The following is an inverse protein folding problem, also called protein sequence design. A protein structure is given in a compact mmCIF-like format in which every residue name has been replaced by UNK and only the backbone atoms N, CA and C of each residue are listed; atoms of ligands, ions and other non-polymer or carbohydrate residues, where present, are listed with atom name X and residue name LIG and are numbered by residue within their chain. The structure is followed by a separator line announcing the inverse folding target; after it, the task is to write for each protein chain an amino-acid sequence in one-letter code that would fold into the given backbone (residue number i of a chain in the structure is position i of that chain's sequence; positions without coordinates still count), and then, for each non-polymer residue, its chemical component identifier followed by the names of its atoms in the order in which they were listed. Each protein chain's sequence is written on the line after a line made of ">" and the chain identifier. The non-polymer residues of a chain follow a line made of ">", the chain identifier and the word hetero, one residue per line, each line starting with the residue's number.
data_IF_109547970574
#
_entry.id   IF_109547970574
#
_cell.length_a   1.000
_cell.length_b   1.000
_cell.length_c   1.000
_cell.angle_alpha   90.00
_cell.angle_beta   90.00
_cell.angle_gamma   90.00
#
_symmetry.space_group_name_H-M   'P 1'
#
loop_
_entity.id
_entity.type
_entity.pdbx_description
1 polymer ?
#
# COMPACT_ATOMS: atom_id res chain seq x y z
N UNK A 1 87.06 18.76 40.82
CA UNK A 1 88.05 17.99 40.49
C UNK A 1 87.77 16.10 40.17
N UNK A 2 87.86 15.57 39.28
CA UNK A 2 87.81 14.14 38.72
C UNK A 2 87.29 13.27 39.63
N UNK A 3 85.84 12.68 39.23
CA UNK A 3 86.14 11.26 39.35
C UNK A 3 84.83 10.46 38.39
N UNK A 4 85.15 10.05 37.69
CA UNK A 4 83.89 9.08 36.64
C UNK A 4 83.83 7.88 37.12
N UNK A 5 82.15 7.61 37.12
CA UNK A 5 82.01 6.08 37.15
C UNK A 5 81.29 5.61 36.10
N UNK A 6 81.47 4.51 35.21
CA UNK A 6 80.88 4.20 34.18
C UNK A 6 79.60 2.87 34.84
N UNK A 7 78.22 2.88 34.68
CA UNK A 7 77.73 1.53 34.68
C UNK A 7 76.61 0.97 33.29
N UNK A 8 76.94 0.87 32.62
CA UNK A 8 76.00 -0.74 32.32
C UNK A 8 74.95 -1.09 32.44
N UNK A 9 74.27 -0.92 31.43
CA UNK A 9 72.77 -1.29 31.09
C UNK A 9 72.78 -2.87 31.52
N UNK A 10 71.51 -3.96 31.78
CA UNK A 10 71.15 -4.60 30.72
C UNK A 10 69.79 -4.91 30.15
N UNK A 11 69.33 -4.68 29.06
CA UNK A 11 68.41 -5.95 29.00
C UNK A 11 66.73 -5.71 29.02
N UNK A 12 66.11 -4.97 27.93
CA UNK A 12 64.52 -4.95 27.63
C UNK A 12 64.79 -6.02 26.97
N UNK A 13 63.75 -6.53 26.99
CA UNK A 13 63.00 -8.04 26.13
C UNK A 13 62.22 -7.72 25.20
N UNK A 14 62.45 -7.86 23.96
CA UNK A 14 61.56 -7.91 22.85
C UNK A 14 60.38 -8.60 23.21
N UNK A 15 59.42 -8.00 23.08
CA UNK A 15 58.20 -8.78 23.42
C UNK A 15 57.64 -8.76 22.10
N UNK A 16 57.77 -9.63 21.14
CA UNK A 16 57.23 -9.69 19.95
C UNK A 16 55.59 -9.99 19.53
N UNK A 17 54.62 -9.04 20.25
CA UNK A 17 53.34 -9.26 19.99
C UNK A 17 52.60 -10.08 19.24
N UNK A 18 52.44 -11.23 19.09
CA UNK A 18 51.77 -11.85 17.48
C UNK A 18 50.51 -11.34 17.26
N UNK A 19 50.17 -10.24 16.31
CA UNK A 19 49.21 -9.83 16.29
C UNK A 19 47.74 -10.71 15.31
N UNK A 20 47.99 -11.40 15.74
CA UNK A 20 46.81 -12.60 15.57
C UNK A 20 45.55 -12.31 15.37
N UNK A 21 45.46 -10.85 14.99
CA UNK A 21 44.15 -10.46 14.97
C UNK A 21 43.11 -11.28 13.64
N UNK A 22 42.19 -11.91 14.67
CA UNK A 22 40.73 -12.72 13.51
C UNK A 22 40.62 -11.95 12.82
N UNK A 23 41.31 -12.37 11.24
CA UNK A 23 40.53 -12.69 10.04
C UNK A 23 39.13 -13.56 9.99
N UNK A 24 38.35 -13.02 11.01
CA UNK A 24 37.16 -14.04 10.71
C UNK A 24 35.96 -13.06 9.79
N UNK A 25 36.48 -12.94 8.49
CA UNK A 25 35.35 -12.61 7.55
C UNK A 25 34.28 -13.52 7.70
N UNK A 26 33.19 -12.23 8.17
CA UNK A 26 31.85 -12.48 7.53
C UNK A 26 31.70 -13.28 6.57
N UNK A 27 31.20 -14.10 6.39
CA UNK A 27 31.10 -14.87 5.15
C UNK A 27 29.54 -14.30 4.79
N UNK A 28 29.68 -13.14 3.75
CA UNK A 28 28.71 -12.41 3.86
C UNK A 28 27.68 -13.92 2.60
N UNK A 29 26.51 -14.08 3.85
CA UNK A 29 25.89 -15.44 2.88
C UNK A 29 25.17 -14.45 1.89
N UNK A 30 25.57 -14.95 0.43
CA UNK A 30 25.09 -14.31 -1.19
C UNK A 30 23.47 -14.79 -0.34
N UNK A 31 22.72 -13.14 -0.24
CA UNK A 31 21.01 -13.65 0.14
C UNK A 31 20.09 -13.87 -1.38
N UNK A 32 19.53 -14.41 -1.67
CA UNK A 32 18.97 -15.40 -3.06
C UNK A 32 17.47 -14.64 -2.97
N UNK A 33 17.31 -13.82 -3.86
CA UNK A 33 15.76 -13.65 -4.31
C UNK A 33 14.38 -14.26 -4.11
N UNK A 34 13.47 -13.90 -3.35
CA UNK A 34 12.52 -14.88 -3.87
C UNK A 34 11.55 -14.22 -4.08
N UNK A 35 11.47 -14.95 -5.49
CA UNK A 35 10.80 -14.09 -6.82
C UNK A 35 8.65 -14.62 -6.19
N UNK A 36 8.30 -15.26 -5.55
CA UNK A 36 7.54 -15.93 -5.09
C UNK A 36 6.73 -14.50 -4.04
N UNK A 37 7.76 -14.16 -3.01
CA UNK A 37 6.97 -13.04 -2.28
C UNK A 37 7.79 -11.72 -2.31
N UNK A 38 7.53 -11.42 -3.61
CA UNK A 38 8.05 -10.26 -4.68
C UNK A 38 6.83 -9.93 -5.42
N UNK A 39 7.38 -8.75 -6.03
CA UNK A 39 6.81 -8.01 -7.01
C UNK A 39 7.58 -7.01 -7.37
N UNK A 40 7.60 -6.19 -8.69
CA UNK A 40 8.06 -5.06 -9.28
C UNK A 40 7.42 -3.99 -9.38
N UNK A 41 7.53 -3.03 -10.12
CA UNK A 41 6.39 -1.86 -10.63
C UNK A 41 6.31 -2.01 -11.89
N UNK A 42 7.13 -3.44 -12.48
CA UNK A 42 6.13 -3.56 -13.65
C UNK A 42 5.08 -4.68 -12.78
N UNK A 43 4.43 -4.45 -12.46
CA UNK A 43 3.53 -5.90 -12.10
C UNK A 43 2.65 -6.38 -13.23
N UNK A 44 3.25 -8.05 -13.37
CA UNK A 44 2.35 -9.07 -13.84
C UNK A 44 1.17 -8.92 -12.91
N UNK A 45 -0.42 -8.48 -13.39
CA UNK A 45 -1.45 -8.55 -12.72
C UNK A 45 -1.38 -10.06 -12.17
N UNK A 46 -1.82 -10.79 -13.19
CA UNK A 46 -2.45 -12.08 -13.48
C UNK A 46 -1.46 -13.00 -12.36
N UNK A 47 0.30 -12.87 -12.56
CA UNK A 47 0.92 -13.17 -11.29
C UNK A 47 0.89 -12.71 -9.91
N UNK A 48 0.48 -11.48 -9.81
CA UNK A 48 0.27 -10.92 -8.76
C UNK A 48 -0.95 -11.34 -8.02
N UNK A 49 -1.90 -11.18 -8.42
CA UNK A 49 -3.28 -11.44 -7.91
C UNK A 49 -3.25 -13.27 -7.39
N UNK A 50 -2.37 -14.27 -8.38
CA UNK A 50 -2.42 -15.08 -7.94
C UNK A 50 -1.80 -15.45 -6.60
N UNK A 51 -0.70 -14.57 -5.81
CA UNK A 51 0.02 -14.65 -4.93
C UNK A 51 -0.11 -13.95 -4.02
N UNK A 52 -0.77 -12.62 -4.12
CA UNK A 52 -1.14 -11.65 -3.21
C UNK A 52 -2.57 -11.66 -2.88
N UNK A 53 -3.41 -11.07 -1.91
CA UNK A 53 -4.59 -10.42 -1.57
C UNK A 53 -4.71 -9.33 -1.37
N UNK A 54 -5.37 -8.44 -2.21
CA UNK A 54 -5.11 -6.97 -1.89
C UNK A 54 -6.57 -7.02 -1.18
N UNK A 55 -7.17 -6.46 -0.06
CA UNK A 55 -8.84 -5.53 0.64
C UNK A 55 -8.28 -4.32 0.87
N UNK A 56 -9.77 -3.93 1.07
CA UNK A 56 -10.02 -2.00 1.63
C UNK A 56 -9.65 -1.57 0.45
N UNK A 57 -8.79 -0.26 0.84
CA UNK A 57 -8.26 0.23 -0.11
C UNK A 57 -6.94 0.49 -0.82
N UNK A 58 -6.55 -0.91 -0.62
CA UNK A 58 -5.29 -1.56 -1.19
C UNK A 58 -5.67 -1.92 -2.97
N UNK A 59 -5.25 -0.62 -3.92
CA UNK A 59 -5.64 -1.20 -5.11
C UNK A 59 -4.40 -1.26 -5.91
N UNK A 60 -3.91 -2.42 -6.62
CA UNK A 60 -2.92 -2.54 -7.61
C UNK A 60 -2.62 -1.67 -8.71
N UNK A 61 -2.22 -0.99 -9.08
CA UNK A 61 -2.33 -0.37 -10.17
C UNK A 61 -0.82 -1.03 -11.19
N UNK A 62 -0.67 -0.07 -12.10
CA UNK A 62 0.23 -0.71 -13.21
C UNK A 62 1.23 -0.26 -12.83
N UNK A 63 1.67 0.51 -11.86
CA UNK A 63 3.05 0.81 -12.27
C UNK A 63 3.43 0.81 -10.23
N UNK A 64 2.05 0.96 -9.57
CA UNK A 64 2.47 0.80 -7.80
C UNK A 64 1.37 0.62 -7.15
N UNK A 65 1.17 0.05 -5.91
CA UNK A 65 0.25 -0.20 -5.15
C UNK A 65 -0.39 0.89 -4.47
N UNK A 66 -0.91 1.65 -4.53
CA UNK A 66 -1.67 2.38 -3.67
C UNK A 66 -2.43 2.08 -2.57
N UNK A 67 -1.90 2.29 -1.29
CA UNK A 67 -2.13 1.29 -0.18
C UNK A 67 -3.43 2.80 0.45
N UNK A 68 -3.04 4.38 0.85
CA UNK A 68 -3.58 5.05 1.52
C UNK A 68 -4.14 5.84 0.37
N UNK A 69 -5.49 6.07 -0.13
CA UNK A 69 -5.22 6.88 -1.40
C UNK A 69 -5.76 8.95 -0.83
N UNK A 70 -5.39 8.88 0.34
CA UNK A 70 -5.98 9.95 0.89
C UNK A 70 -7.14 10.80 1.57
N UNK A 71 -7.85 9.30 1.99
CA UNK A 71 -9.25 9.30 2.48
C UNK A 71 -9.27 8.83 4.06
N UNK A 72 -9.90 9.76 4.32
CA UNK A 72 -9.74 9.03 6.09
C UNK A 72 -10.87 8.03 5.98
N UNK A 73 -10.57 7.43 7.44
CA UNK A 73 -11.79 6.39 8.01
C UNK A 73 -12.21 5.28 6.99
N UNK A 74 -10.17 4.84 6.26
CA UNK A 74 -10.08 3.73 5.28
C UNK A 74 -8.90 2.76 6.32
N UNK A 75 -9.19 1.55 5.60
CA UNK A 75 -8.18 0.68 5.72
C UNK A 75 -7.52 0.41 4.39
N UNK A 76 -6.15 -0.50 4.22
CA UNK A 76 -5.67 -1.23 3.34
C UNK A 76 -5.22 -2.38 3.64
N UNK A 77 -5.02 -3.48 3.38
CA UNK A 77 -4.48 -4.67 3.30
C UNK A 77 -3.76 -5.79 2.38
N UNK A 78 -2.99 -5.89 2.11
CA UNK A 78 -1.95 -6.43 1.00
C UNK A 78 -1.31 -7.28 1.89
N UNK A 79 -1.67 -9.16 1.71
CA UNK A 79 -1.30 -10.11 2.14
C UNK A 79 -0.85 -11.26 1.05
N UNK A 80 0.65 -11.65 1.61
CA UNK A 80 0.92 -12.75 0.68
C UNK A 80 -0.07 -14.06 0.97
N UNK A 81 -0.47 -14.90 0.24
CA UNK A 81 -0.86 -16.14 0.34
C UNK A 81 -0.45 -16.89 0.44
N UNK A 82 1.11 -17.63 0.62
CA UNK A 82 2.11 -18.35 1.05
C UNK A 82 2.44 -18.21 2.31
N UNK A 83 2.83 -19.06 3.28
CA UNK A 83 3.69 -18.69 4.14
C UNK A 83 5.39 -18.86 3.57
N UNK A 84 6.33 -17.77 4.36
CA UNK A 84 7.44 -18.15 3.95
C UNK A 84 8.20 -19.06 4.90
N UNK A 85 9.10 -19.86 4.37
CA UNK A 85 9.54 -21.11 4.76
C UNK A 85 11.30 -20.77 5.32
N UNK A 86 11.56 -19.29 5.38
CA UNK A 86 12.64 -19.29 5.93
C UNK A 86 12.56 -18.16 7.64
N UNK A 87 13.07 -17.85 8.23
CA UNK A 87 13.44 -17.43 9.40
C UNK A 87 14.48 -15.99 9.18
N UNK A 88 15.31 -16.62 8.31
CA UNK A 88 16.61 -15.21 7.96
C UNK A 88 16.39 -14.83 6.83
N UNK A 89 15.62 -14.15 6.52
CA UNK A 89 14.98 -13.16 5.41
C UNK A 89 15.03 -11.50 5.24
N UNK A 90 15.09 -10.92 4.39
CA UNK A 90 14.92 -9.69 4.32
C UNK A 90 13.88 -9.09 3.55
N UNK A 91 13.20 -8.25 3.94
CA UNK A 91 12.12 -7.33 2.79
C UNK A 91 12.95 -5.91 2.47
N UNK A 92 13.31 -5.75 1.05
CA UNK A 92 13.38 -4.18 0.71
C UNK A 92 12.31 -3.98 -0.07
N UNK A 93 11.46 -2.07 -0.08
CA UNK A 93 10.63 -1.74 -0.68
C UNK A 93 11.28 -0.64 -0.51
N UNK A 94 10.14 -0.02 -1.29
CA UNK A 94 10.08 1.41 -1.95
C UNK A 94 9.03 2.27 -2.25
N UNK A 95 8.57 3.02 -1.31
CA UNK A 95 7.46 4.09 -0.93
C UNK A 95 7.50 5.15 -1.39
N UNK A 96 6.76 6.05 -1.69
CA UNK A 96 6.28 7.44 -1.99
C UNK A 96 5.18 7.79 -0.88
N UNK A 97 5.58 8.64 -0.06
CA UNK A 97 4.85 9.20 1.06
C UNK A 97 4.80 10.66 0.84
N UNK A 98 3.69 10.97 0.55
CA UNK A 98 2.93 12.63 0.27
C UNK A 98 2.21 13.00 1.09
N UNK A 99 2.36 14.15 1.42
CA UNK A 99 1.52 14.95 2.27
C UNK A 99 0.15 15.44 1.87
N UNK A 100 -1.00 15.94 2.11
CA UNK A 100 -2.62 16.57 1.87
C UNK A 100 -1.79 17.20 0.87
N UNK A 101 -2.67 17.15 -0.38
CA UNK A 101 -2.70 18.06 -1.48
C UNK A 101 -3.50 19.72 -0.76
N UNK A 102 -4.34 19.57 -0.22
CA UNK A 102 -5.10 20.86 1.08
C UNK A 102 -4.99 20.38 2.03
N UNK A 103 -5.01 21.94 2.83
CA UNK A 103 -4.66 22.18 4.19
C UNK A 103 -4.04 22.00 5.02
N UNK A 104 -2.55 21.70 4.58
CA UNK A 104 -0.91 21.50 5.31
C UNK A 104 -1.50 20.21 6.52
N UNK A 105 -0.68 20.25 7.07
CA UNK A 105 -0.87 19.00 8.43
C UNK A 105 -1.70 18.08 8.05
N UNK A 106 -1.56 16.96 8.35
CA UNK A 106 -2.30 15.36 8.18
C UNK A 106 -3.10 15.16 9.94
N UNK A 107 -4.38 15.68 9.80
CA UNK A 107 -5.63 16.05 10.69
C UNK A 107 -5.84 14.36 11.60
N UNK A 108 -5.53 13.49 10.66
CA UNK A 108 -5.92 12.15 10.60
C UNK A 108 -5.02 11.19 10.87
N UNK A 109 -5.37 10.17 11.73
CA UNK A 109 -4.19 9.18 12.59
C UNK A 109 -4.37 8.00 11.51
N UNK A 110 -2.84 7.93 11.38
CA UNK A 110 -2.53 7.15 9.91
C UNK A 110 -1.24 6.78 10.32
N UNK A 111 -0.93 5.52 9.48
CA UNK A 111 0.72 5.34 8.98
C UNK A 111 0.10 3.95 8.00
N UNK A 112 1.62 2.82 8.14
CA UNK A 112 1.35 1.94 7.20
C UNK A 112 2.12 0.80 8.49
N UNK A 113 2.21 -0.20 8.46
CA UNK A 113 2.91 -1.68 9.15
C UNK A 113 3.16 -2.97 7.93
N UNK A 114 3.86 -3.37 8.07
CA UNK A 114 4.54 -4.41 7.47
C UNK A 114 4.61 -5.47 8.76
N UNK A 115 4.16 -6.89 8.70
CA UNK A 115 3.69 -7.87 9.51
C UNK A 115 4.65 -9.12 8.44
N UNK A 116 5.06 -9.82 10.05
CA UNK A 116 5.55 -11.29 9.59
C UNK A 116 4.85 -12.18 10.95
N UNK A 117 3.66 -12.62 10.42
CA UNK A 117 3.04 -13.42 11.46
C UNK A 117 2.48 -14.27 11.31
N UNK A 118 1.87 -15.55 12.06
CA UNK A 118 1.64 -17.36 11.50
C UNK A 118 0.75 -17.51 11.42
N UNK A 119 -0.08 -16.51 11.51
CA UNK A 119 -1.44 -16.84 10.90
C UNK A 119 -1.85 -16.35 9.30
N UNK A 120 -2.62 -17.10 8.59
CA UNK A 120 -2.83 -17.25 7.22
C UNK A 120 -4.05 -15.92 7.24
N UNK A 121 -3.57 -14.45 7.34
CA UNK A 121 -4.35 -12.97 7.03
C UNK A 121 -5.07 -13.12 6.25
N UNK A 122 -4.73 -13.95 5.05
CA UNK A 122 -5.10 -13.62 3.23
C UNK A 122 -6.56 -14.23 3.56
N UNK A 123 -6.62 -15.59 4.65
CA UNK A 123 -7.94 -15.97 4.34
C UNK A 123 -9.00 -15.19 5.07
N UNK A 124 -8.72 -14.58 6.17
CA UNK A 124 -9.70 -13.55 7.02
C UNK A 124 -10.57 -12.20 6.53
N UNK A 125 -9.25 -11.84 5.38
CA UNK A 125 -9.96 -10.48 5.25
C UNK A 125 -10.72 -10.34 3.59
N UNK A 126 -11.65 -11.36 3.48
CA UNK A 126 -12.53 -11.60 2.29
C UNK A 126 -14.09 -11.28 2.72
N UNK A 127 -14.06 -11.38 4.31
CA UNK A 127 -15.36 -10.65 4.93
C UNK A 127 -15.05 -9.21 4.86
N UNK A 128 -13.80 -8.43 4.42
CA UNK A 128 -14.10 -6.90 5.10
C UNK A 128 -14.38 -5.95 3.55
N UNK A 129 -14.89 -6.83 2.60
CA UNK A 129 -14.48 -6.00 1.46
C UNK A 129 -15.80 -4.98 1.25
N UNK A 130 -16.16 -4.61 2.02
CA UNK A 130 -17.44 -3.50 2.08
C UNK A 130 -17.03 -2.21 3.21
N UNK A 131 -16.33 -2.42 4.16
CA UNK A 131 -16.33 -1.11 5.18
C UNK A 131 -16.07 0.20 4.37
N UNK A 132 -16.80 1.03 4.28
CA UNK A 132 -16.93 2.37 3.62
C UNK A 132 -16.71 3.20 4.82
N UNK A 133 -17.58 3.09 5.80
CA UNK A 133 -18.18 3.95 7.00
C UNK A 133 -17.89 3.85 8.18
N UNK A 134 -17.58 4.19 9.11
CA UNK A 134 -17.04 3.77 10.44
C UNK A 134 -16.20 2.63 10.15
N UNK A 135 -14.88 2.68 9.54
CA UNK A 135 -13.87 1.89 9.25
C UNK A 135 -13.13 1.39 10.25
N UNK A 136 -12.65 2.46 10.98
CA UNK A 136 -11.91 2.80 12.02
C UNK A 136 -12.49 1.65 13.21
N UNK A 137 -13.75 2.21 13.52
CA UNK A 137 -14.43 1.71 15.04
C UNK A 137 -14.79 0.35 14.86
N UNK A 138 -15.32 -0.05 13.27
CA UNK A 138 -15.51 -1.72 13.08
C UNK A 138 -14.18 -2.50 13.18
N UNK A 139 -13.22 -2.14 13.06
CA UNK A 139 -12.05 -2.74 12.92
C UNK A 139 -11.80 -3.11 14.20
N UNK A 140 -11.73 -1.77 15.29
CA UNK A 140 -11.77 -2.39 16.44
C UNK A 140 -12.61 -3.35 17.33
N UNK A 141 -13.90 -3.36 16.77
CA UNK A 141 -14.90 -4.25 16.92
C UNK A 141 -14.32 -5.47 16.67
N UNK A 142 -14.09 -5.69 15.70
CA UNK A 142 -13.48 -6.88 15.53
C UNK A 142 -11.64 -7.51 16.02
N UNK A 143 -11.33 -6.49 16.49
CA UNK A 143 -10.04 -6.53 17.25
C UNK A 143 -8.93 -6.35 16.40
N UNK A 144 -8.91 -5.59 15.14
CA UNK A 144 -8.52 -5.54 13.70
C UNK A 144 -7.79 -4.07 13.86
N UNK A 145 -7.63 -3.64 15.19
CA UNK A 145 -7.67 -2.10 15.87
C UNK A 145 -5.86 -1.60 15.76
N UNK A 146 -5.00 -2.86 15.47
CA UNK A 146 -3.67 -2.53 15.03
C UNK A 146 -3.26 -1.95 13.77
N UNK A 147 -3.16 -0.73 13.41
CA UNK A 147 -3.37 -0.55 11.77
C UNK A 147 -3.97 -1.58 10.65
N UNK A 148 -5.24 -1.83 10.90
CA UNK A 148 -6.17 -2.62 9.99
C UNK A 148 -5.36 -3.85 10.25
N UNK A 149 -4.78 -4.71 11.24
CA UNK A 149 -4.55 -6.28 11.16
C UNK A 149 -4.86 -6.20 13.02
N UNK A 150 -5.00 -7.41 13.53
CA UNK A 150 -5.38 -7.92 15.05
C UNK A 150 -4.39 -7.48 16.04
N UNK A 151 -5.42 -7.30 17.24
CA UNK A 151 -4.46 -6.84 18.33
C UNK A 151 -3.51 -7.72 19.21
N UNK A 152 -4.08 -9.11 19.28
CA UNK A 152 -3.33 -10.05 19.23
C UNK A 152 -2.67 -10.95 18.54
N UNK A 153 -1.62 -10.12 17.48
CA UNK A 153 -0.71 -11.10 16.61
C UNK A 153 0.53 -12.13 17.34
N UNK A 154 0.81 -12.93 16.50
CA UNK A 154 1.54 -13.66 16.95
C UNK A 154 2.42 -13.77 15.51
N UNK A 155 3.68 -12.56 16.04
CA UNK A 155 4.59 -13.14 15.11
C UNK A 155 5.22 -11.16 15.37
N UNK A 156 5.56 -10.92 14.15
CA UNK A 156 6.23 -9.22 14.24
C UNK A 156 5.62 -8.26 13.51
N UNK A 157 5.43 -7.15 14.02
CA UNK A 157 4.76 -5.88 13.66
C UNK A 157 5.49 -4.94 13.32
N UNK A 158 6.34 -4.66 12.05
CA UNK A 158 6.88 -2.87 12.35
C UNK A 158 5.81 -1.69 11.39
N UNK A 159 6.07 -1.01 12.62
CA UNK A 159 4.88 -0.08 12.15
C UNK A 159 5.50 1.40 12.44
N UNK A 160 5.03 2.04 10.90
CA UNK A 160 5.24 3.76 10.71
C UNK A 160 4.29 4.27 10.70
N UNK A 161 4.37 5.30 11.89
CA UNK A 161 3.03 5.61 12.71
C UNK A 161 3.34 7.05 12.37
N UNK A 162 2.73 7.96 12.17
CA UNK A 162 2.76 9.39 11.38
C UNK A 162 2.54 10.13 12.85
N UNK A 163 1.61 9.58 13.81
CA UNK A 163 1.18 10.26 14.91
C UNK A 163 1.90 9.99 16.24
N UNK A 164 1.77 10.83 17.36
CA UNK A 164 2.03 9.97 18.51
C UNK A 164 0.96 11.00 19.18
N UNK A 165 0.25 10.28 20.42
CA UNK A 165 -0.71 10.44 21.31
C UNK A 165 0.08 11.16 22.36
N UNK A 166 -0.44 11.82 23.32
CA UNK A 166 0.08 12.48 24.69
C UNK A 166 -1.19 12.06 25.34
N UNK A 167 -0.36 12.24 26.94
CA UNK A 167 -1.25 11.51 27.86
C UNK A 167 -2.62 12.17 27.80
N UNK A 168 -2.95 13.21 27.33
CA UNK A 168 -4.44 14.03 27.62
C UNK A 168 -5.11 13.54 26.33
N UNK A 169 -4.86 12.89 25.27
CA UNK A 169 -5.07 12.12 23.92
C UNK A 169 -5.30 13.00 22.91
N UNK A 170 -4.23 14.03 23.04
CA UNK A 170 -3.78 15.25 21.69
C UNK A 170 -2.64 14.34 21.12
N UNK A 171 -3.55 14.89 19.72
CA UNK A 171 -2.34 14.01 18.21
C UNK A 171 -1.42 15.17 17.98
N UNK A 172 -0.21 14.50 18.11
CA UNK A 172 0.99 15.19 17.69
C UNK A 172 1.53 14.64 16.06
N UNK A 173 1.46 15.22 15.25
CA UNK A 173 2.48 14.89 14.17
C UNK A 173 3.62 14.45 14.30
N UNK A 174 3.85 13.31 14.49
CA UNK A 174 5.40 12.88 14.60
C UNK A 174 5.42 11.78 14.11
N UNK A 175 6.64 11.49 12.96
CA UNK A 175 6.35 10.32 12.69
C UNK A 175 7.48 9.33 13.15
N UNK A 176 7.18 8.05 12.92
CA UNK A 176 8.20 7.37 13.55
C UNK A 176 8.41 6.04 12.76
N UNK A 177 9.34 4.92 13.34
CA UNK A 177 9.53 3.57 12.99
C UNK A 177 9.40 3.03 14.36
N UNK A 178 8.85 2.46 14.94
CA UNK A 178 8.51 1.54 15.93
C UNK A 178 8.52 -0.34 15.63
N UNK A 179 8.85 -1.36 16.26
CA UNK A 179 8.82 -2.73 16.47
C UNK A 179 7.84 -3.12 17.51
N UNK A 180 7.17 -4.17 17.16
CA UNK A 180 6.03 -4.99 18.29
C UNK A 180 6.66 -5.99 18.21
N UNK A 181 6.71 -7.00 19.03
CA UNK A 181 6.95 -8.76 19.00
C UNK A 181 5.68 -9.12 19.95
N UNK A 182 5.09 -10.49 19.58
CA UNK A 182 3.82 -11.02 20.18
C UNK A 182 3.43 -12.64 19.64
N UNK A 183 3.40 -13.74 20.53
CA UNK A 183 3.31 -14.72 20.59
C UNK A 183 1.53 -15.15 20.42
N UNK A 184 0.83 -13.95 20.61
CA UNK A 184 -0.71 -14.02 20.33
C UNK A 184 -1.74 -13.78 21.80
N UNK A 185 -0.52 -13.68 22.61
CA UNK A 185 -1.32 -13.62 24.02
C UNK A 185 -1.52 -12.50 24.39
N UNK A 186 -0.77 -11.47 24.23
CA UNK A 186 -0.76 -10.26 24.90
C UNK A 186 -1.48 -9.31 23.72
N UNK A 187 -2.32 -8.29 24.03
CA UNK A 187 -3.27 -7.20 23.05
C UNK A 187 -2.86 -5.97 23.20
N UNK A 188 -2.26 -5.61 22.13
CA UNK A 188 -2.33 -4.19 22.20
C UNK A 188 -3.33 -2.91 21.42
N UNK A 189 -3.32 -1.91 21.96
CA UNK A 189 -3.77 -0.81 21.68
C UNK A 189 -2.86 0.41 21.34
N UNK A 190 -3.35 0.18 19.64
CA UNK A 190 -2.52 1.45 18.98
C UNK A 190 -2.34 2.59 19.16
N UNK A 191 -2.85 3.50 20.16
CA UNK A 191 -2.97 5.14 20.14
C UNK A 191 -1.76 4.46 21.32
N UNK A 192 -1.99 3.82 22.40
CA UNK A 192 -1.44 3.85 23.47
C UNK A 192 0.06 2.78 23.29
N UNK A 193 0.56 2.03 22.68
CA UNK A 193 1.47 1.34 22.46
C UNK A 193 2.56 1.28 21.25
N UNK A 194 2.04 2.60 20.27
CA UNK A 194 2.71 2.99 19.55
C UNK A 194 2.88 4.76 19.51
N UNK A 195 4.18 5.08 18.97
CA UNK A 195 5.27 4.18 18.89
C UNK A 195 5.43 3.16 19.84
N UNK A 196 6.12 2.35 20.39
CA UNK A 196 6.37 1.85 21.03
C UNK A 196 8.09 2.03 21.16
N UNK A 197 8.39 1.70 21.95
CA UNK A 197 9.89 1.93 23.14
C UNK A 197 11.04 1.79 22.26
N UNK A 198 11.10 0.45 21.42
CA UNK A 198 12.01 0.15 20.31
C UNK A 198 11.82 1.16 19.09
N UNK A 199 12.64 1.68 18.65
CA UNK A 199 12.52 2.56 17.73
C UNK A 199 13.11 3.81 17.62
N UNK A 200 12.73 4.51 16.35
CA UNK A 200 13.38 5.96 16.30
C UNK A 200 12.11 7.26 16.07
N UNK A 201 11.78 8.43 15.86
CA UNK A 201 11.36 9.12 15.51
C UNK A 201 12.10 9.44 14.20
N UNK A 202 11.48 9.75 12.47
CA UNK A 202 12.27 9.90 12.03
C UNK A 202 11.22 10.47 10.79
N UNK A 203 11.32 11.38 9.89
CA UNK A 203 10.52 12.24 9.10
C UNK A 203 10.54 11.93 8.08
N UNK A 204 9.95 10.70 7.23
CA UNK A 204 10.16 10.41 5.93
C UNK A 204 8.60 10.80 4.82
N UNK A 205 7.73 11.58 5.53
CA UNK A 205 7.22 12.43 4.57
C UNK A 205 7.61 13.19 3.47
N UNK A 206 7.17 13.40 1.96
CA UNK A 206 6.92 14.01 1.10
C UNK A 206 8.58 13.87 0.65
N UNK A 207 8.91 12.62 0.48
CA UNK A 207 9.98 11.71 -0.22
C UNK A 207 9.88 10.23 -0.71
N UNK A 208 10.52 9.62 -1.80
CA UNK A 208 10.74 8.47 -2.51
C UNK A 208 11.55 7.40 -0.89
N UNK A 209 11.12 6.95 -0.46
CA UNK A 209 11.94 6.09 0.69
C UNK A 209 11.69 4.69 0.35
N UNK A 210 13.55 4.15 0.73
CA UNK A 210 13.39 2.89 0.60
C UNK A 210 13.41 2.37 1.88
N UNK A 211 13.10 1.06 2.06
CA UNK A 211 13.12 0.42 3.15
C UNK A 211 13.95 -1.03 3.40
N UNK A 212 14.61 -1.67 4.40
CA UNK A 212 15.06 -2.72 4.10
C UNK A 212 14.70 -3.26 6.27
N UNK A 213 13.89 -4.06 5.73
CA UNK A 213 13.86 -4.73 7.30
C UNK A 213 14.24 -6.25 7.28
N UNK A 214 15.75 -6.69 7.76
CA UNK A 214 16.38 -7.82 8.18
C UNK A 214 15.64 -8.28 9.59
N UNK A 215 15.11 -9.63 9.20
CA UNK A 215 14.59 -10.60 9.69
C UNK A 215 15.75 -11.95 10.50
N UNK A 216 16.03 -11.96 11.49
CA UNK A 216 16.37 -13.30 12.11
C UNK A 216 15.99 -13.88 13.03
N UNK A 217 16.32 -15.23 13.08
CA UNK A 217 15.48 -15.86 14.74
C UNK A 217 15.32 -15.27 15.87
N UNK A 218 16.35 -14.11 16.12
CA UNK A 218 16.65 -13.36 17.32
C UNK A 218 17.12 -12.35 17.19
N UNK A 219 17.15 -11.55 15.89
CA UNK A 219 16.99 -10.09 15.68
C UNK A 219 16.06 -9.44 14.51
N UNK A 220 15.95 -8.32 15.08
CA UNK A 220 15.18 -7.66 13.66
C UNK A 220 16.12 -6.16 13.53
N UNK A 221 16.45 -6.02 12.11
CA UNK A 221 16.80 -4.44 12.00
C UNK A 221 16.58 -4.00 11.01
N UNK A 222 16.10 -2.71 10.95
CA UNK A 222 15.24 -2.05 10.22
C UNK A 222 16.28 -0.59 10.05
N UNK A 223 16.02 -0.44 8.80
CA UNK A 223 17.03 0.44 7.90
C UNK A 223 16.28 1.22 6.84
N UNK A 224 16.53 2.61 6.90
CA UNK A 224 15.89 3.28 5.15
C UNK A 224 16.36 4.28 4.95
N UNK A 225 16.33 4.47 4.07
CA UNK A 225 17.20 5.59 2.93
C UNK A 225 16.04 6.53 2.30
N UNK A 226 16.12 8.06 2.62
CA UNK A 226 15.37 8.63 1.54
C UNK A 226 15.92 8.82 0.36
N UNK A 227 15.69 9.34 -0.57
CA UNK A 227 16.34 9.51 -1.82
C UNK A 227 17.32 10.96 -1.67
N UNK A 228 18.64 10.60 -2.24
CA UNK A 228 19.71 11.45 -2.04
C UNK A 228 20.11 11.29 -0.59
N UNK A 229 19.80 10.22 0.50
CA UNK A 229 20.36 10.32 1.76
C UNK A 229 21.37 8.77 1.85
N UNK A 230 22.14 8.54 3.00
CA UNK A 230 22.31 7.51 3.26
C UNK A 230 21.59 6.44 4.14
N UNK A 231 21.80 5.28 4.22
CA UNK A 231 20.99 4.69 4.99
C UNK A 231 20.92 4.79 6.66
N UNK A 232 19.77 4.80 7.34
CA UNK A 232 19.35 5.21 8.67
C UNK A 232 18.94 3.97 9.32
N UNK A 233 19.74 3.37 10.62
CA UNK A 233 19.28 2.87 11.05
C UNK A 233 18.01 3.23 11.89
N UNK A 234 17.23 2.53 11.58
CA UNK A 234 15.72 3.42 12.38
C UNK A 234 15.58 2.31 13.84
N UNK A 235 15.62 0.59 13.68
CA UNK A 235 15.18 -0.32 14.89
C UNK A 235 16.16 -1.30 14.90
N UNK A 236 16.75 -1.77 16.01
CA UNK A 236 17.65 -2.43 16.23
C UNK A 236 17.10 -3.60 17.31
N UNK A 237 16.42 -4.38 17.35
CA UNK A 237 15.80 -5.10 18.63
C UNK A 237 15.95 -6.75 18.47
N UNK A 238 16.71 -6.96 19.79
CA UNK A 238 17.12 -8.30 20.11
C UNK A 238 15.66 -9.02 20.80
N UNK A 239 15.46 -9.90 20.35
CA UNK A 239 14.84 -10.90 20.73
C UNK A 239 15.31 -11.50 21.95
N UNK A 240 15.00 -10.99 23.41
CA UNK A 240 15.69 -11.98 24.46
C UNK A 240 15.07 -13.12 24.62
N UNK A 241 13.55 -13.43 24.49
CA UNK A 241 12.65 -14.79 24.95
C UNK A 241 12.60 -15.36 23.85
N UNK A 242 12.97 -16.97 24.18
CA UNK A 242 12.76 -17.89 23.39
C UNK A 242 11.50 -18.05 22.78
N UNK A 243 10.39 -18.01 23.47
CA UNK A 243 8.87 -17.45 23.03
C UNK A 243 8.85 -17.13 21.60
N UNK A 244 9.46 -15.77 21.59
CA UNK A 244 9.17 -14.54 21.01
C UNK A 244 10.13 -14.82 19.46
N UNK A 245 11.16 -16.08 19.38
CA UNK A 245 12.14 -16.01 18.57
C UNK A 245 11.36 -16.34 17.20
N UNK A 246 12.37 -15.90 15.87
CA UNK A 246 11.17 -15.82 14.78
C UNK A 246 11.49 -17.80 14.15
N UNK A 247 10.61 -17.80 13.61
CA UNK A 247 10.20 -19.63 13.04
C UNK A 247 9.79 -19.12 11.55
N UNK A 248 10.23 -20.43 10.99
CA UNK A 248 9.77 -20.34 9.37
C UNK A 248 8.35 -20.51 9.34
N UNK A 249 7.66 -20.32 7.94
CA UNK A 249 6.02 -20.59 7.95
C UNK A 249 4.97 -19.38 8.24
N UNK A 250 5.92 -17.99 8.09
CA UNK A 250 5.14 -16.96 8.53
C UNK A 250 4.76 -16.32 7.31
N UNK A 251 3.76 -15.48 7.47
CA UNK A 251 3.01 -14.43 6.55
C UNK A 251 3.72 -13.46 6.18
N UNK A 252 3.83 -12.66 5.00
CA UNK A 252 3.97 -11.33 4.48
C UNK A 252 3.09 -10.34 4.49
N UNK A 253 2.29 -9.39 5.57
CA UNK A 253 1.77 -8.39 4.74
C UNK A 253 2.16 -7.07 5.12
N UNK A 254 1.45 -6.29 4.53
CA UNK A 254 1.83 -4.94 4.64
C UNK A 254 0.22 -4.21 4.68
N UNK A 255 -0.05 -3.39 5.90
CA UNK A 255 -1.38 -2.76 6.18
C UNK A 255 -1.19 -1.02 5.99
N UNK A 256 -2.43 -0.57 5.86
CA UNK A 256 -2.48 1.04 6.24
C UNK A 256 -4.10 1.47 7.04
N UNK A 257 -3.51 2.51 7.57
CA UNK A 257 -4.89 2.63 8.38
C UNK A 257 -5.13 4.45 8.21
N UNK A 258 -6.21 5.17 7.97
CA UNK A 258 -6.51 6.42 8.33
C UNK A 258 -7.38 6.50 8.65
N UNK A 259 -7.66 6.87 10.67
CA UNK A 259 -8.48 7.01 11.12
C UNK A 259 -9.33 8.61 10.47
N UNK A 260 -10.67 8.07 11.26
CA UNK A 260 -11.45 9.58 11.44
C UNK A 260 -11.39 10.34 12.21
N UNK A 261 -11.49 11.55 11.83
CA UNK A 261 -11.44 13.06 12.73
C UNK A 261 -12.37 13.81 12.36
N UNK A 262 -13.48 13.59 13.58
CA UNK A 262 -14.60 14.95 13.55
C UNK A 262 -14.84 16.35 13.04
N UNK A 263 -15.54 16.34 11.99
CA UNK A 263 -15.49 17.67 11.73
C UNK A 263 -14.06 18.02 10.75
N UNK A 264 -13.21 17.59 10.14
CA UNK A 264 -12.46 17.38 9.33
C UNK A 264 -12.40 16.64 8.09
N UNK A 265 -12.05 17.51 6.80
CA UNK A 265 -11.68 17.37 5.70
C UNK A 265 -11.41 15.37 5.57
N UNK A 266 -11.88 14.73 4.61
CA UNK A 266 -11.15 13.57 4.69
C UNK A 266 -9.92 13.65 4.03
N UNK A 267 -9.90 14.60 2.53
CA UNK A 267 -8.51 14.46 2.01
C UNK A 267 -7.46 15.42 2.88
N UNK A 268 -7.35 15.32 3.90
CA UNK A 268 -6.29 15.33 4.70
C UNK A 268 -5.66 14.35 5.27
N UNK A 269 -5.26 13.47 4.32
CA UNK A 269 -4.48 12.37 4.93
C UNK A 269 -3.37 12.58 3.67
N UNK A 270 -2.44 11.14 4.51
CA UNK A 270 -1.29 11.06 3.48
C UNK A 270 -1.73 9.91 2.61
N UNK A 271 -0.72 10.25 1.17
CA UNK A 271 -1.07 9.03 0.23
C UNK A 271 0.30 8.08 0.33
N UNK A 272 -0.03 7.02 0.62
CA UNK A 272 0.87 6.00 0.71
C UNK A 272 1.02 5.21 -0.52
N UNK A 273 2.12 5.04 -1.31
CA UNK A 273 2.34 4.11 -2.41
C UNK A 273 3.25 3.11 -2.79
N UNK A 274 3.29 2.09 -2.84
CA UNK A 274 4.35 0.98 -3.11
C UNK A 274 4.97 0.43 -4.10
N UNK A 275 6.13 0.72 -4.98
CA UNK A 275 6.70 0.56 -5.98
C UNK A 275 6.68 -0.96 -6.56
N UNK A 276 7.98 -1.00 -5.25
CA UNK A 276 8.66 -2.50 -5.12
C UNK A 276 8.21 -3.31 -3.67
N UNK A 277 8.93 -4.26 -3.85
CA UNK A 277 8.86 -5.34 -2.68
C UNK A 277 9.08 -6.42 -3.52
N UNK A 278 10.69 -6.67 -2.52
CA UNK A 278 11.57 -7.62 -2.17
C UNK A 278 11.82 -8.53 -1.36
N UNK A 279 11.92 -9.59 -1.22
CA UNK A 279 12.22 -10.89 -0.47
C UNK A 279 13.31 -11.51 -0.87
N UNK A 280 14.36 -11.25 0.12
CA UNK A 280 15.74 -11.97 0.10
C UNK A 280 15.72 -13.10 1.02
N UNK A 281 15.80 -14.59 0.87
CA UNK A 281 15.98 -15.18 1.84
C UNK A 281 17.69 -15.30 1.64
N UNK A 282 18.49 -15.48 3.17
CA UNK A 282 19.80 -15.91 3.94
C UNK A 282 19.89 -17.26 4.30
N UNK A 283 18.70 -18.08 4.47
CA UNK A 283 19.06 -19.17 4.97
C UNK A 283 19.39 -20.45 3.78
N UNK A 284 20.59 -20.71 3.79
CA UNK A 284 21.27 -21.58 3.17
C UNK A 284 20.59 -23.29 3.09
N UNK A 285 20.13 -23.64 3.96
CA UNK A 285 19.32 -24.51 4.37
C UNK A 285 17.82 -25.00 3.87
N UNK A 286 17.23 -24.03 2.90
CA UNK A 286 15.75 -23.80 2.24
C UNK A 286 15.86 -23.59 1.19
N UNK A 287 17.02 -23.37 0.73
CA UNK A 287 17.47 -23.17 -0.76
C UNK A 287 16.72 -24.00 -1.78
N UNK A 288 15.73 -23.87 -2.40
CA UNK A 288 15.20 -24.73 -3.61
C UNK A 288 13.11 -24.80 -3.49
N UNK A 289 13.07 -25.00 -2.21
CA UNK A 289 11.54 -25.02 -1.24
C UNK A 289 10.39 -23.96 -1.58
N UNK A 290 10.87 -23.19 -2.40
CA UNK A 290 9.98 -21.87 -2.78
C UNK A 290 9.43 -21.70 -3.79
N UNK A 291 10.33 -22.59 -4.88
CA UNK A 291 9.98 -22.31 -6.48
C UNK A 291 9.14 -23.66 -6.55
N UNK A 292 8.52 -24.54 -5.58
CA UNK A 292 7.29 -25.66 -5.38
C UNK A 292 6.04 -25.11 -5.44
N UNK A 293 5.61 -23.99 -5.44
CA UNK A 293 4.08 -23.61 -6.02
C UNK A 293 3.69 -24.32 -7.01
N UNK A 294 3.21 -25.41 -7.24
CA UNK A 294 2.56 -25.94 -8.08
C UNK A 294 0.88 -24.65 -8.51
N UNK A 295 1.44 -24.00 -9.52
CA UNK A 295 0.52 -23.37 -9.69
C UNK A 295 -0.02 -24.28 -10.95
N UNK A 296 -1.77 -24.39 -10.32
CA UNK A 296 -2.37 -25.21 -11.34
C UNK A 296 -2.42 -24.01 -12.13
N UNK A 297 -1.85 -23.99 -12.79
CA UNK A 297 -2.24 -22.90 -14.00
C UNK A 297 -3.40 -22.73 -14.15
N UNK A 298 -3.68 -21.30 -14.21
CA UNK A 298 -5.29 -21.39 -14.70
C UNK A 298 -4.93 -21.78 -16.40
N UNK A 299 -5.13 -22.66 -17.01
CA UNK A 299 -5.47 -23.04 -17.69
C UNK A 299 -6.92 -22.05 -18.21
N UNK A 300 -6.61 -20.43 -19.17
CA UNK A 300 -7.51 -20.51 -19.76
C UNK A 300 -7.54 -21.36 -20.48
N UNK A 301 -9.13 -21.56 -20.30
CA UNK A 301 -9.71 -22.89 -21.56
C UNK A 301 -9.92 -21.85 -22.58
N UNK A 302 -8.95 -23.05 -23.70
CA UNK A 302 -8.82 -22.06 -24.80
C UNK A 302 -10.82 -22.52 -25.02
N UNK A 303 -11.18 -20.77 -25.58
CA UNK A 303 -12.88 -20.93 -25.89
C UNK A 303 -13.47 -22.17 -25.26
N UNK A 304 -13.52 -22.63 -24.07
CA UNK A 304 -14.78 -23.98 -23.84
C UNK A 304 -15.74 -22.84 -24.08
N UNK A 305 -16.89 -22.96 -25.51
CA UNK A 305 -17.55 -22.84 -25.77
C UNK A 305 -18.68 -22.96 -24.39
N UNK A 306 -19.24 -22.31 -23.70
CA UNK A 306 -19.25 -22.17 -22.50
C UNK A 306 -20.82 -22.84 -22.34
N UNK A 307 -21.18 -23.43 -23.33
CA UNK A 307 -22.39 -24.22 -23.54
C UNK A 307 -22.59 -25.55 -24.08
N UNK A 308 -21.69 -26.14 -24.63
CA UNK A 308 -21.64 -27.40 -25.00
C UNK A 308 -20.89 -28.32 -24.64
N UNK A 309 -21.03 -28.54 -23.39
CA UNK A 309 -20.69 -29.82 -22.34
C UNK A 309 -21.86 -30.22 -21.18
N UNK A 310 -23.16 -29.56 -20.89
CA UNK A 310 -23.83 -29.49 -19.84
C UNK A 310 -24.89 -30.40 -20.14
N UNK A 311 -25.05 -31.90 -19.93
CA UNK A 311 -26.13 -32.35 -19.37
C UNK A 311 -25.48 -33.53 -17.99
N UNK A 312 -25.24 -32.64 -16.80
CA UNK A 312 -25.41 -34.01 -15.50
C UNK A 312 -25.11 -32.38 -14.59
N UNK A 313 -26.29 -32.17 -13.97
CA UNK A 313 -26.05 -32.11 -11.95
C UNK A 313 -25.21 -30.92 -12.14
N UNK A 314 -25.65 -29.40 -12.35
CA UNK A 314 -25.09 -28.29 -12.45
C UNK A 314 -24.87 -27.34 -11.51
N UNK A 315 -25.94 -26.79 -10.48
CA UNK A 315 -26.91 -26.21 -9.76
C UNK A 315 -25.57 -25.40 -8.61
N UNK A 316 -24.57 -26.18 -8.13
CA UNK A 316 -23.38 -25.83 -7.57
C UNK A 316 -22.56 -24.93 -7.94
N UNK A 317 -22.09 -25.40 -9.71
CA UNK A 317 -21.24 -25.22 -10.32
C UNK A 317 -21.72 -23.60 -11.11
N UNK A 318 -22.96 -23.99 -11.36
CA UNK A 318 -23.50 -22.44 -12.21
C UNK A 318 -23.54 -21.47 -10.79
N UNK A 319 -24.04 -21.80 -9.87
CA UNK A 319 -24.01 -20.49 -8.73
C UNK A 319 -22.82 -20.01 -8.24
N UNK A 320 -21.24 -20.71 -8.30
CA UNK A 320 -20.34 -20.53 -8.29
C UNK A 320 -19.52 -19.69 -9.38
N UNK A 321 -19.69 -20.07 -10.93
CA UNK A 321 -19.86 -19.15 -11.69
C UNK A 321 -20.31 -17.97 -11.42
N UNK A 322 -21.74 -17.92 -11.90
CA UNK A 322 -22.24 -16.82 -11.48
C UNK A 322 -21.65 -15.70 -10.46
N UNK A 323 -21.16 -16.40 -8.83
CA UNK A 323 -20.78 -15.21 -8.20
C UNK A 323 -19.26 -15.07 -8.52
N UNK A 324 -18.50 -15.55 -9.23
CA UNK A 324 -17.61 -15.24 -9.83
C UNK A 324 -17.50 -13.99 -10.91
N UNK A 325 -19.17 -14.33 -11.90
CA UNK A 325 -18.90 -12.81 -12.90
C UNK A 325 -19.41 -11.70 -12.35
N UNK A 326 -20.26 -11.99 -11.21
CA UNK A 326 -20.52 -10.86 -10.02
C UNK A 326 -19.52 -10.30 -9.65
N UNK A 327 -18.77 -10.28 -8.79
CA UNK A 327 -17.51 -10.20 -8.18
C UNK A 327 -16.39 -9.86 -8.92
N UNK A 328 -16.53 -10.36 -10.39
CA UNK A 328 -15.80 -9.37 -11.70
C UNK A 328 -16.54 -8.11 -11.97
N UNK A 329 -17.43 -7.80 -12.38
CA UNK A 329 -18.31 -6.99 -12.08
C UNK A 329 -18.35 -5.84 -11.34
N UNK A 330 -18.63 -6.10 -10.11
CA UNK A 330 -18.44 -5.69 -9.26
C UNK A 330 -16.75 -5.00 -8.96
N UNK A 331 -15.83 -5.69 -9.24
CA UNK A 331 -14.24 -5.06 -9.01
C UNK A 331 -14.30 -4.10 -10.44
N UNK A 332 -14.45 -4.31 -11.22
CA UNK A 332 -14.90 -3.52 -12.39
C UNK A 332 -15.47 -2.41 -12.30
N UNK A 333 -16.34 -2.63 -11.44
CA UNK A 333 -17.86 -0.92 -11.00
C UNK A 333 -17.03 -0.30 -9.49
N UNK A 334 -16.14 -1.21 -8.81
CA UNK A 334 -15.58 0.11 -7.65
C UNK A 334 -14.19 0.13 -8.19
N UNK A 335 -13.29 -0.18 -9.63
CA UNK A 335 -12.10 -0.05 -10.11
C UNK A 335 -12.37 1.25 -11.10
N UNK A 336 -14.30 1.26 -11.69
CA UNK A 336 -14.47 2.55 -12.17
C UNK A 336 -15.04 3.43 -12.07
N UNK A 337 -15.44 3.40 -10.40
CA UNK A 337 -15.89 4.57 -9.73
C UNK A 337 -15.04 5.78 -9.32
N UNK A 338 -13.56 5.69 -9.03
CA UNK A 338 -12.17 6.33 -8.65
C UNK A 338 -12.08 7.00 -9.96
N UNK A 339 -11.97 6.59 -11.48
CA UNK A 339 -11.19 6.60 -12.68
C UNK A 339 -12.73 7.83 -13.07
N UNK A 340 -13.69 7.20 -12.66
CA UNK A 340 -14.96 8.22 -13.57
C UNK A 340 -15.05 9.43 -12.14
N UNK A 341 -14.76 9.69 -10.87
CA UNK A 341 -14.37 10.70 -10.15
C UNK A 341 -13.36 12.08 -11.04
N UNK A 342 -12.01 11.01 -11.43
CA UNK A 342 -11.29 11.82 -11.50
C UNK A 342 -11.33 12.24 -13.01
N UNK A 343 -12.48 11.35 -13.84
CA UNK A 343 -12.52 11.72 -15.44
C UNK A 343 -13.50 13.01 -15.41
N UNK A 344 -14.54 12.66 -14.36
CA UNK A 344 -15.52 13.66 -13.94
C UNK A 344 -14.83 15.09 -13.46
N UNK A 345 -13.70 15.34 -13.23
CA UNK A 345 -13.04 16.21 -12.39
C UNK A 345 -12.40 16.96 -13.73
N UNK A 346 -11.96 16.05 -14.40
CA UNK A 346 -11.69 16.78 -15.33
C UNK A 346 -12.01 17.40 -16.44
N UNK A 347 -13.35 16.91 -16.66
CA UNK A 347 -14.33 17.16 -17.76
C UNK A 347 -14.78 18.66 -17.04
N UNK A 348 -15.06 18.68 -15.79
CA UNK A 348 -15.52 20.21 -14.99
C UNK A 348 -14.09 21.14 -15.01
N UNK A 349 -13.02 20.84 -15.12
CA UNK A 349 -11.91 21.36 -15.29
C UNK A 349 -11.78 22.11 -16.88
N UNK A 350 -11.94 21.08 -17.73
CA UNK A 350 -11.70 21.75 -19.05
C UNK A 350 -13.33 22.61 -19.36
N UNK A 351 -14.33 22.49 -19.14
CA UNK A 351 -15.18 23.46 -19.06
C UNK A 351 -14.96 24.40 -18.91
N UNK A 352 -14.44 24.60 -17.93
CA UNK A 352 -13.88 26.36 -16.91
C UNK A 352 -12.94 26.68 -17.89
N UNK A 353 -11.43 26.11 -18.61
CA UNK A 353 -10.90 26.13 -19.24
C UNK A 353 -11.39 26.90 -20.87
N UNK A 354 -12.46 25.92 -20.91
CA UNK A 354 -12.93 26.23 -22.22
C UNK A 354 -14.07 27.46 -22.35
N UNK A 355 -14.37 27.71 -21.08
CA UNK A 355 -15.43 29.11 -20.69
C UNK A 355 -14.04 30.26 -20.36
N UNK A 356 -12.92 30.35 -19.99
CA UNK A 356 -12.36 31.02 -19.81
C UNK A 356 -11.71 31.22 -21.32
N UNK A 357 -11.45 30.19 -22.17
CA UNK A 357 -11.10 30.70 -23.25
C UNK A 357 -11.89 31.47 -24.30
N UNK A 358 -13.20 31.44 -24.33
CA UNK A 358 -14.29 32.00 -25.12
C UNK A 358 -14.06 33.37 -24.68
N UNK A 359 -14.31 33.67 -23.00
CA UNK A 359 -13.89 34.92 -22.77
C UNK A 359 -12.69 35.87 -23.03
N UNK A 360 -11.31 35.07 -23.02
CA UNK A 360 -10.96 36.07 -23.97
C UNK A 360 -10.48 35.88 -25.19
N UNK A 361 -10.92 35.16 -25.94
CA UNK A 361 -11.60 35.11 -27.14
C UNK A 361 -12.60 36.19 -27.77
N UNK A 362 -12.99 36.56 -26.60
CA UNK A 362 -13.96 38.01 -26.68
C UNK A 362 -13.78 39.39 -26.69
N UNK A 363 -12.37 39.34 -25.34
CA UNK A 363 -11.73 40.37 -25.40
C UNK A 363 -11.17 40.30 -26.64
N UNK A 364 -10.20 39.70 -27.31
CA UNK A 364 -9.59 39.91 -28.56
C UNK A 364 -10.47 40.47 -29.49
N UNK A 365 -11.11 39.65 -29.77
CA UNK A 365 -12.52 40.06 -31.04
C UNK A 365 -12.89 41.76 -30.67
N UNK A 366 -13.33 42.03 -29.30
CA UNK A 366 -13.29 43.69 -29.25
C UNK A 366 -11.98 44.19 -29.62
N UNK A 367 -10.78 44.11 -29.50
CA UNK A 367 -9.30 44.56 -29.94
C UNK A 367 -9.28 44.23 -31.58
N UNK A 368 -9.74 43.39 -31.76
CA UNK A 368 -9.16 43.51 -33.39
C UNK A 368 -10.24 44.09 -34.58
N UNK A 369 -11.67 43.97 -33.80
CA UNK A 369 -12.79 44.76 -34.47
C UNK A 369 -12.51 46.61 -34.15
N UNK A 370 -11.49 46.99 -33.05
CA UNK A 370 -11.55 48.48 -33.10
C UNK A 370 -9.91 48.61 -33.69
N UNK A 371 -9.58 47.58 -35.07
CA UNK A 371 -7.99 47.83 -35.17
C UNK A 371 -8.26 47.43 -37.26
N UNK A 372 -9.11 46.52 -37.29
CA UNK A 372 -9.56 46.18 -38.72
C UNK A 372 -10.29 45.93 -39.61
N UNK A 373 -11.29 46.84 -39.41
CA UNK A 373 -12.45 46.88 -40.32
C UNK A 373 -13.37 45.69 -40.88
N UNK A 374 -13.66 44.73 -40.15
CA UNK A 374 -14.39 43.70 -39.98
C UNK A 374 -14.47 42.19 -40.95
N UNK A 375 -13.23 41.52 -41.51
CA UNK A 375 -12.95 40.51 -42.35
C UNK A 375 -12.71 39.54 -40.81
N UNK A 376 -11.98 39.84 -39.85
CA UNK A 376 -11.68 38.97 -39.25
C UNK A 376 -12.67 38.49 -38.03
N UNK A 377 -14.10 39.12 -38.32
CA UNK A 377 -14.87 38.70 -37.66
C UNK A 377 -15.90 37.63 -37.80
N UNK A 378 -15.79 37.35 -38.84
CA UNK A 378 -16.40 36.17 -39.48
C UNK A 378 -15.51 34.88 -39.28
N UNK A 379 -14.26 34.88 -39.14
CA UNK A 379 -13.23 33.99 -38.80
C UNK A 379 -13.09 33.48 -37.33
N UNK A 380 -13.00 34.78 -36.51
CA UNK A 380 -13.31 34.65 -35.50
C UNK A 380 -15.23 33.90 -34.57
N UNK A 381 -16.08 34.31 -34.89
CA UNK A 381 -17.46 33.66 -35.25
C UNK A 381 -17.47 32.13 -35.74
N UNK A 382 -16.56 31.94 -36.73
CA UNK A 382 -16.73 29.86 -37.10
C UNK A 382 -15.99 29.42 -35.98
N UNK A 383 -14.42 30.06 -35.30
CA UNK A 383 -14.17 29.23 -34.34
C UNK A 383 -14.39 29.02 -33.17
N UNK A 384 -15.45 29.99 -32.31
CA UNK A 384 -16.59 30.35 -31.62
C UNK A 384 -17.45 29.05 -31.46
N UNK A 385 -18.21 28.45 -32.91
CA UNK A 385 -19.21 28.07 -32.86
C UNK A 385 -18.80 26.82 -33.11
N UNK A 386 -17.58 26.04 -33.52
CA UNK A 386 -16.81 25.35 -33.46
C UNK A 386 -16.41 24.57 -32.02
N UNK A 387 -16.02 25.33 -31.50
CA UNK A 387 -15.63 25.33 -29.66
C UNK A 387 -17.23 25.03 -29.02
N UNK A 388 -17.92 25.58 -29.19
CA UNK A 388 -19.04 25.21 -28.74
C UNK A 388 -19.56 24.12 -28.82
N UNK A 389 -19.51 23.80 -29.97
CA UNK A 389 -19.96 22.05 -30.49
C UNK A 389 -18.85 21.12 -30.46
N UNK A 390 -17.55 21.54 -30.28
CA UNK A 390 -16.83 19.90 -29.44
C UNK A 390 -16.92 20.03 -28.18
N UNK A 391 -17.32 21.02 -27.63
CA UNK A 391 -18.05 21.05 -26.08
C UNK A 391 -18.82 20.26 -25.48
N UNK A 392 -20.12 20.56 -26.63
CA UNK A 392 -21.27 19.83 -26.53
C UNK A 392 -21.29 18.23 -27.20
N UNK A 393 -20.54 18.13 -27.94
CA UNK A 393 -20.31 16.63 -28.24
C UNK A 393 -19.78 15.99 -27.45
N UNK A 394 -18.80 16.57 -26.69
CA UNK A 394 -18.21 15.66 -25.81
C UNK A 394 -19.06 15.40 -24.02
N UNK A 395 -19.58 16.51 -23.78
CA UNK A 395 -20.58 16.37 -22.70
C UNK A 395 -22.16 15.11 -22.98
N UNK A 396 -22.09 15.28 -24.55
CA UNK A 396 -23.42 14.36 -25.12
C UNK A 396 -22.94 13.05 -24.85
N UNK A 397 -21.40 12.68 -25.53
CA UNK A 397 -20.93 11.27 -25.67
C UNK A 397 -20.75 10.60 -24.74
N UNK A 398 -20.43 11.62 -23.18
CA UNK A 398 -20.56 11.42 -21.85
C UNK A 398 -21.64 11.11 -21.30
N UNK A 399 -22.68 11.53 -21.52
CA UNK A 399 -23.81 11.53 -20.97
C UNK A 399 -24.61 9.93 -21.42
N UNK A 400 -24.34 10.10 -23.14
CA UNK A 400 -24.57 8.72 -23.49
C UNK A 400 -24.05 7.73 -22.91
N UNK A 401 -22.33 7.46 -22.35
CA UNK A 401 -21.76 6.54 -22.12
C UNK A 401 -22.14 6.33 -20.23
N UNK A 402 -22.91 7.40 -19.31
CA UNK A 402 -23.03 7.59 -18.32
C UNK A 402 -24.84 6.38 -18.22
N UNK A 403 -25.31 7.02 -19.19
CA UNK A 403 -26.54 6.26 -19.26
C UNK A 403 -26.46 4.29 -19.56
N UNK A 404 -25.50 4.41 -20.61
CA UNK A 404 -25.01 2.41 -20.92
C UNK A 404 -24.37 2.22 -19.55
N UNK A 405 -24.12 2.44 -18.42
CA UNK A 405 -23.37 2.14 -17.32
C UNK A 405 -24.68 1.96 -16.51
N UNK A 406 -25.20 2.89 -16.41
CA UNK A 406 -26.63 2.93 -15.24
C UNK A 406 -27.52 1.80 -15.76
N UNK A 407 -27.49 1.42 -17.65
CA UNK A 407 -28.52 0.71 -17.52
C UNK A 407 -27.79 -0.98 -17.13
N UNK A 408 -26.38 -1.15 -17.31
CA UNK A 408 -25.51 -2.26 -17.10
C UNK A 408 -25.83 -2.58 -15.68
N UNK A 409 -25.48 -1.31 -14.97
CA UNK A 409 -25.79 -1.62 -13.01
C UNK A 409 -27.22 -2.30 -13.36
N UNK A 410 -28.23 -1.20 -13.45
CA UNK A 410 -29.85 -1.59 -13.10
C UNK A 410 -29.62 -3.29 -13.96
N UNK A 411 -28.65 -3.66 -14.74
CA UNK A 411 -28.97 -5.22 -15.69
C UNK A 411 -28.55 -6.07 -14.50
N UNK A 412 -27.34 -6.15 -14.13
CA UNK A 412 -26.39 -6.22 -13.06
C UNK A 412 -27.22 -6.58 -11.88
N UNK A 413 -28.35 -5.84 -11.27
CA UNK A 413 -28.37 -5.74 -9.98
C UNK A 413 -30.10 -6.65 -10.41
N UNK A 414 -30.34 -7.06 -11.29
CA UNK A 414 -31.51 -7.68 -11.69
C UNK A 414 -31.04 -9.07 -12.00
N UNK A 415 -29.82 -9.67 -12.11
CA UNK A 415 -29.19 -10.79 -12.43
C UNK A 415 -29.31 -11.53 -11.07
N UNK A 416 -28.93 -10.58 -10.11
CA UNK A 416 -29.22 -11.51 -8.51
C UNK A 416 -30.40 -12.00 -8.23
N UNK A 417 -30.24 -13.18 -7.73
CA UNK A 417 -31.66 -13.79 -7.97
C UNK A 417 -32.40 -13.20 -6.39
N UNK A 418 -33.56 -12.88 -6.44
CA UNK A 418 -34.22 -12.71 -4.71
C UNK A 418 -34.29 -14.03 -4.09
N UNK A 419 -32.73 -14.40 -3.66
CA UNK A 419 -32.76 -15.09 -2.47
C UNK A 419 -32.34 -14.66 -0.87
N UNK A 420 -33.94 -14.47 -0.71
CA UNK A 420 -33.84 -13.58 1.25
C UNK A 420 -32.48 -13.24 1.38
N UNK A 421 -31.45 -12.11 1.01
CA UNK A 421 -30.96 -11.25 1.87
C UNK A 421 -31.23 -10.19 1.96
N UNK A 422 -31.99 -10.12 3.24
CA UNK A 422 -32.69 -8.94 3.74
C UNK A 422 -31.38 -7.94 4.28
N UNK A 423 -31.11 -6.92 2.98
CA UNK A 423 -30.39 -5.69 3.09
C UNK A 423 -30.86 -4.22 3.05
N UNK A 424 -31.40 -4.08 4.40
CA UNK A 424 -32.19 -3.15 4.48
C UNK A 424 -31.10 -1.97 4.20
N UNK A 425 -30.94 -1.20 2.17
CA UNK A 425 -30.40 -0.05 2.12
C UNK A 425 -31.70 0.90 3.29
N UNK A 426 -30.89 2.33 3.72
CA UNK A 426 -31.04 3.33 4.60
C UNK A 426 -30.69 4.16 3.70
N UNK A 427 -30.92 5.42 2.48
CA UNK A 427 -30.23 5.97 1.67
C UNK A 427 -31.10 7.65 2.67
N UNK A 428 -30.37 7.95 3.14
CA UNK A 428 -30.53 9.04 3.81
C UNK A 428 -30.28 10.26 2.59
N UNK A 429 -31.06 11.40 2.78
CA UNK A 429 -30.52 12.07 1.92
C UNK A 429 -29.79 13.41 2.25
#
# INVERSE_FOLDING_TARGET
>A
MYRHHDRLFPGVPLTIAVLCGSLLGSVIADGRKVELHSFTQEMDFHKFTSRWDASGTCIPLHNHIALSPRASDRYAALWHKYPLHTNNFEIEFTLALKSPAIGGDPVHEQGFAVWYVYENASSKYSDLVHITDGTTDKLNDMGMGMMGYKNNFDGVGVFFYHNKFSSSGEMELKPSASILINDGFQTFDRRRDLPSGHGSYWNYRDTKLTVKIRFKSDDVLVEAKAENQGWVKLIEYKIGESKHHLRPGGYIGLTSMVGATPNQPSERSDLINIYDFHVTNYDDRMMGQEQKVNYESYRVSERHDFFEGQRGDDNGRHAEAIKNVVRASYRVIMELEPLRSTAERTIYGLSTRIEDLLKEMDELKTAVESIDGGTMAEHYRSMRDELIKVSRETMRSNFERRRSLEELSEHAGKLVPNGNMNVRFVVSR
#
